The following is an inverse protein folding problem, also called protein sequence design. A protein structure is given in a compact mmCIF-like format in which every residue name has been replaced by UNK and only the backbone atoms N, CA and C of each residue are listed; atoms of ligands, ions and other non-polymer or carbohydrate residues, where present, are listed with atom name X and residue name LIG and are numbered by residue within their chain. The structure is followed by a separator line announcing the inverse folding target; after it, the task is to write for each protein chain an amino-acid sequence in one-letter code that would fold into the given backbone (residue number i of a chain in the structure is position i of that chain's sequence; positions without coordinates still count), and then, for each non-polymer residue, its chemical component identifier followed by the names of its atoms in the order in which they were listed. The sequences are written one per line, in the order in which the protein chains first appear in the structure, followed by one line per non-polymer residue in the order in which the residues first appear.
data_IF_016464464508
#
_entry.id   IF_016464464508
#
_cell.length_a   1.000
_cell.length_b   1.000
_cell.length_c   1.000
_cell.angle_alpha   90.00
_cell.angle_beta   90.00
_cell.angle_gamma   90.00
#
_symmetry.space_group_name_H-M   'P 1'
#
loop_
_entity.id
_entity.type
_entity.pdbx_description
1 polymer ?
#
# COMPACT_ATOMS: atom_id res chain seq x y z
N UNK A 1 0.13 -3.46 8.10
CA UNK A 1 0.55 -3.03 9.49
C UNK A 1 -0.03 -3.78 10.28
N UNK A 2 0.63 -3.60 11.69
CA UNK A 2 0.47 -3.93 13.09
C UNK A 2 0.65 -3.03 13.82
N UNK A 3 -0.67 -3.27 14.45
CA UNK A 3 -1.21 -2.77 15.67
C UNK A 3 -1.07 -3.21 17.26
N UNK A 4 -0.67 -2.67 18.41
CA UNK A 4 -0.54 -3.00 19.62
C UNK A 4 -1.52 -2.29 20.69
N UNK A 5 -2.77 -2.50 20.61
CA UNK A 5 -4.10 -1.92 21.79
C UNK A 5 -3.95 -2.10 23.10
N UNK A 6 -3.39 -1.37 24.43
CA UNK A 6 -3.45 -1.58 25.51
C UNK A 6 -4.84 -0.51 26.26
N UNK A 7 -5.66 -1.44 26.50
CA UNK A 7 -6.71 -0.87 27.69
C UNK A 7 -6.65 -0.65 28.65
N UNK A 8 -6.95 0.68 29.16
CA UNK A 8 -6.21 1.28 30.57
C UNK A 8 -7.33 0.66 31.66
N UNK A 9 -8.39 0.64 30.93
CA UNK A 9 -9.80 -0.06 32.20
C UNK A 9 -9.36 -1.23 32.81
N UNK A 10 -9.45 -2.35 31.65
CA UNK A 10 -9.44 -3.91 31.88
C UNK A 10 -7.78 -3.98 32.25
N UNK A 11 -6.52 -3.27 31.65
CA UNK A 11 -5.25 -4.13 32.28
C UNK A 11 -4.90 -4.86 31.03
N UNK A 12 -5.58 -4.91 29.71
CA UNK A 12 -5.21 -6.12 28.63
C UNK A 12 -4.61 -5.54 27.76
N UNK A 13 -3.49 -5.99 27.05
CA UNK A 13 -3.22 -5.80 25.78
C UNK A 13 -3.67 -6.80 24.87
N UNK A 14 -4.02 -6.32 23.30
CA UNK A 14 -4.55 -6.65 22.49
C UNK A 14 -3.83 -6.70 21.13
N UNK A 15 -3.05 -7.22 19.99
CA UNK A 15 -2.86 -7.51 18.99
C UNK A 15 -3.53 -7.81 18.24
N UNK A 16 -3.29 -6.78 16.65
CA UNK A 16 -3.57 -7.36 15.37
C UNK A 16 -3.01 -7.32 14.45
N UNK A 17 -2.85 -8.51 13.35
CA UNK A 17 -1.72 -8.28 12.48
C UNK A 17 -2.49 -7.86 11.12
N UNK A 18 -2.61 -6.94 10.49
CA UNK A 18 -3.01 -6.62 9.23
C UNK A 18 -2.21 -6.22 8.14
N UNK A 19 -1.31 -7.54 7.76
CA UNK A 19 -0.76 -7.71 7.22
C UNK A 19 -1.11 -8.37 5.83
N UNK A 20 -1.05 -7.92 4.37
CA UNK A 20 -1.40 -8.28 3.51
C UNK A 20 -1.01 -10.27 3.15
N UNK A 21 -2.36 -10.52 2.62
CA UNK A 21 -2.11 -11.83 2.68
C UNK A 21 -2.03 -11.89 1.15
N UNK A 22 -1.37 -13.17 0.26
CA UNK A 22 -1.67 -13.47 -0.82
C UNK A 22 -2.84 -14.05 -1.80
N UNK A 23 -3.10 -13.66 -3.09
CA UNK A 23 -4.66 -14.10 -3.29
C UNK A 23 -4.60 -15.05 -3.73
N UNK A 24 -6.12 -15.61 -3.40
CA UNK A 24 -6.39 -17.01 -3.61
C UNK A 24 -5.95 -18.12 -4.34
N UNK A 25 -6.08 -17.09 -5.53
CA UNK A 25 -5.28 -17.81 -6.94
C UNK A 25 -3.94 -18.28 -6.85
N UNK A 26 -3.07 -17.74 -5.74
CA UNK A 26 -1.10 -17.90 -5.85
C UNK A 26 -0.97 -19.11 -4.87
N UNK A 27 -0.32 -20.02 -5.79
CA UNK A 27 0.39 -20.94 -5.44
C UNK A 27 1.66 -21.12 -5.62
N UNK A 28 2.37 -21.41 -4.73
CA UNK A 28 4.06 -22.17 -4.67
C UNK A 28 4.53 -22.63 -6.28
N UNK A 29 3.23 -24.07 -6.33
CA UNK A 29 3.70 -23.99 -8.50
C UNK A 29 3.56 -23.23 -9.35
N UNK A 30 2.35 -22.33 -8.92
CA UNK A 30 2.57 -20.81 -10.11
C UNK A 30 3.30 -20.33 -9.93
N UNK A 31 3.88 -19.89 -8.76
CA UNK A 31 4.72 -18.99 -8.05
C UNK A 31 6.14 -19.40 -8.86
N UNK A 32 6.81 -20.69 -8.94
CA UNK A 32 7.62 -21.34 -9.50
C UNK A 32 7.71 -21.08 -10.85
N UNK A 33 6.56 -21.87 -11.57
CA UNK A 33 6.32 -21.76 -12.49
C UNK A 33 6.22 -20.51 -13.47
N UNK A 34 5.87 -19.50 -12.78
CA UNK A 34 5.67 -17.94 -13.60
C UNK A 34 7.29 -17.54 -13.23
N UNK A 35 7.94 -17.58 -12.27
CA UNK A 35 9.64 -17.47 -12.26
C UNK A 35 10.51 -17.83 -12.73
N UNK A 36 9.96 -18.82 -13.41
CA UNK A 36 11.15 -20.26 -13.68
C UNK A 36 11.72 -20.44 -12.34
N UNK A 37 11.66 -21.03 -10.98
CA UNK A 37 12.53 -21.51 -10.26
C UNK A 37 12.13 -23.42 -10.46
N UNK A 38 13.84 -23.61 -10.18
CA UNK A 38 13.36 -25.27 -10.71
C UNK A 38 12.61 -25.82 -8.95
N UNK A 39 12.11 -27.15 -8.64
CA UNK A 39 11.49 -27.66 -7.81
C UNK A 39 12.78 -27.77 -7.48
N UNK A 40 12.77 -27.98 -5.89
CA UNK A 40 13.95 -28.41 -4.19
C UNK A 40 14.62 -27.05 -4.31
N UNK A 41 14.45 -26.13 -5.33
CA UNK A 41 15.63 -25.06 -5.30
C UNK A 41 14.60 -23.67 -4.50
N UNK A 42 16.12 -23.20 -3.35
CA UNK A 42 14.74 -21.94 -3.08
C UNK A 42 15.21 -20.58 -4.19
N UNK A 43 14.07 -19.95 -4.04
CA UNK A 43 13.88 -18.72 -5.01
C UNK A 43 13.46 -17.30 -4.51
N UNK A 44 13.75 -16.37 -4.52
CA UNK A 44 12.97 -15.34 -4.18
C UNK A 44 12.15 -14.62 -5.16
N UNK A 45 11.05 -14.26 -4.75
CA UNK A 45 10.14 -13.62 -5.42
C UNK A 45 10.70 -11.92 -5.72
N UNK A 46 10.68 -11.42 -6.94
CA UNK A 46 11.11 -9.88 -7.25
C UNK A 46 10.43 -8.98 -6.71
N UNK A 47 10.74 -7.86 -5.93
CA UNK A 47 9.48 -6.49 -5.40
C UNK A 47 9.13 -6.07 -6.25
N UNK A 48 9.51 -5.98 -7.74
CA UNK A 48 9.11 -5.75 -8.68
C UNK A 48 7.67 -6.59 -9.70
N UNK A 49 7.77 -7.98 -8.94
CA UNK A 49 7.07 -9.01 -9.46
C UNK A 49 5.82 -8.79 -9.28
N UNK A 50 4.55 -9.04 -9.83
CA UNK A 50 2.92 -8.99 -9.30
C UNK A 50 2.96 -10.03 -8.12
N UNK A 51 3.67 -11.38 -8.23
CA UNK A 51 3.47 -12.14 -6.60
C UNK A 51 4.04 -11.62 -5.33
N UNK A 52 4.83 -10.42 -5.22
CA UNK A 52 5.09 -9.82 -4.67
C UNK A 52 3.94 -8.85 -3.53
N UNK A 53 3.03 -8.78 -4.04
CA UNK A 53 1.48 -8.06 -4.53
C UNK A 53 0.77 -8.58 -3.75
N UNK A 54 0.20 -7.91 -2.38
CA UNK A 54 -0.86 -8.52 -1.48
C UNK A 54 -1.70 -7.85 -1.72
N UNK A 55 -3.07 -8.77 -1.63
CA UNK A 55 -4.46 -8.39 -0.88
C UNK A 55 -3.98 -6.80 -0.32
N UNK A 56 -4.81 -5.72 -0.36
CA UNK A 56 -4.47 -4.67 0.18
C UNK A 56 -4.98 -4.38 2.42
N UNK A 57 -3.87 -5.52 2.90
CA UNK A 57 -3.91 -5.74 4.81
C UNK A 57 -4.33 -4.47 5.21
N UNK A 58 -3.59 -3.66 5.23
CA UNK A 58 -3.28 -2.16 5.88
C UNK A 58 -4.48 -1.47 6.04
N UNK A 59 -5.01 -1.13 4.82
CA UNK A 59 -6.15 -0.22 5.01
C UNK A 59 -7.47 -1.21 5.81
N UNK A 60 -7.68 -2.67 5.20
CA UNK A 60 -8.70 -3.34 6.10
C UNK A 60 -8.49 -3.20 7.69
N UNK A 61 -6.76 -2.87 8.16
CA UNK A 61 -6.79 -3.12 9.54
C UNK A 61 -6.81 -1.68 9.84
N UNK A 62 -6.96 -0.68 9.30
CA UNK A 62 -7.14 0.53 9.60
C UNK A 62 -9.11 0.48 10.02
N UNK A 63 -9.82 -0.23 9.50
CA UNK A 63 -11.10 -0.21 9.53
C UNK A 63 -11.70 -1.13 10.64
N UNK A 64 -10.54 -2.31 11.04
CA UNK A 64 -11.21 -3.07 11.85
C UNK A 64 -10.32 -2.38 13.31
N UNK A 65 -9.13 -1.60 13.25
CA UNK A 65 -8.45 -0.84 14.54
C UNK A 65 -9.69 -0.02 14.92
N UNK A 66 -10.04 0.60 14.00
CA UNK A 66 -11.21 1.86 14.54
C UNK A 66 -13.03 1.12 15.15
N UNK A 67 -12.98 -0.03 14.85
CA UNK A 67 -14.18 -0.97 15.48
C UNK A 67 -14.15 -1.35 16.10
N UNK A 68 -12.78 -2.35 16.60
CA UNK A 68 -12.64 -2.87 17.70
C UNK A 68 -12.34 -2.21 19.06
N UNK A 69 -11.46 -1.46 18.66
CA UNK A 69 -10.40 -0.42 19.82
C UNK A 69 -11.24 1.04 19.62
N UNK A 70 -11.83 1.62 18.39
CA UNK A 70 -12.26 3.11 18.65
C UNK A 70 -13.36 3.28 19.77
N UNK A 71 -13.02 4.22 20.29
CA UNK A 71 -13.81 4.94 21.59
C UNK A 71 -15.22 5.01 21.23
N UNK A 72 -15.76 5.12 19.72
CA UNK A 72 -17.13 5.88 19.46
C UNK A 72 -17.26 6.97 19.41
N UNK A 73 -16.55 7.71 19.48
CA UNK A 73 -16.41 9.32 19.87
C UNK A 73 -16.55 10.10 18.41
N UNK A 74 -15.53 9.30 17.41
CA UNK A 74 -14.81 9.86 16.37
C UNK A 74 -14.75 9.09 15.46
N UNK A 75 -15.65 9.26 14.26
CA UNK A 75 -16.20 8.29 12.73
C UNK A 75 -14.89 7.79 12.15
N UNK A 76 -14.87 6.85 11.52
CA UNK A 76 -13.59 6.73 10.19
C UNK A 76 -13.43 7.81 9.37
N UNK A 77 -14.45 8.73 8.99
CA UNK A 77 -14.36 9.88 7.91
C UNK A 77 -13.75 10.72 8.70
N UNK A 78 -14.20 11.16 10.20
CA UNK A 78 -13.15 12.67 10.74
C UNK A 78 -11.70 11.68 10.42
N UNK A 79 -11.72 10.71 10.87
CA UNK A 79 -10.22 9.92 10.93
C UNK A 79 -9.57 10.57 10.21
N UNK A 80 -9.69 9.98 8.71
CA UNK A 80 -9.30 10.13 7.35
C UNK A 80 -9.36 11.28 6.92
N UNK A 81 -10.60 12.54 7.11
CA UNK A 81 -10.29 13.58 6.18
C UNK A 81 -9.23 14.52 6.19
N UNK A 82 -8.40 14.92 7.52
CA UNK A 82 -7.32 15.38 7.32
C UNK A 82 -6.34 15.04 5.72
N UNK A 83 -6.43 12.98 5.84
CA UNK A 83 -5.29 12.56 4.86
C UNK A 83 -6.11 13.19 4.06
N UNK A 84 -7.03 12.93 3.69
CA UNK A 84 -7.86 13.20 2.55
C UNK A 84 -7.55 14.77 1.54
N UNK A 85 -7.78 15.45 2.68
CA UNK A 85 -7.86 17.15 2.00
C UNK A 85 -6.10 17.40 1.90
N UNK A 86 -5.05 16.33 2.47
CA UNK A 86 -3.66 16.57 2.34
C UNK A 86 -3.60 15.92 0.82
N UNK A 87 -4.30 14.72 0.47
CA UNK A 87 -4.38 14.12 -1.15
C UNK A 87 -4.92 15.24 -2.18
N UNK A 88 -6.15 16.08 -1.52
CA UNK A 88 -6.64 16.62 -2.76
C UNK A 88 -5.79 18.05 -2.88
N UNK A 89 -5.52 18.35 -1.77
CA UNK A 89 -4.80 19.95 -1.78
C UNK A 89 -3.78 19.99 -2.07
N UNK A 90 -2.82 18.73 -1.73
CA UNK A 90 -1.58 18.75 -1.62
C UNK A 90 -0.66 19.20 -0.90
N UNK A 91 0.35 18.81 -0.12
CA UNK A 91 1.55 19.26 0.65
C UNK A 91 2.68 19.38 0.36
N UNK A 92 3.34 20.38 0.75
CA UNK A 92 5.26 20.68 0.70
C UNK A 92 5.88 19.40 0.54
N UNK A 93 6.65 19.13 -0.37
CA UNK A 93 7.73 18.05 -0.77
C UNK A 93 8.93 18.78 -0.56
N UNK A 94 9.76 18.15 0.42
CA UNK A 94 11.04 18.17 -0.24
C UNK A 94 11.83 18.21 -1.15
N UNK A 95 12.75 18.83 -1.43
CA UNK A 95 13.91 18.47 -2.95
C UNK A 95 14.36 17.26 -2.99
N UNK A 96 14.70 16.56 -1.86
CA UNK A 96 15.02 15.38 -1.91
C UNK A 96 14.52 14.00 -2.40
N UNK A 97 12.51 14.69 -1.57
CA UNK A 97 11.59 13.34 -1.85
C UNK A 97 11.23 13.46 -3.01
N UNK A 98 11.20 14.87 -3.66
CA UNK A 98 10.62 15.27 -5.24
C UNK A 98 11.61 14.27 -6.05
N UNK A 99 12.88 14.68 -5.65
CA UNK A 99 14.04 14.10 -6.67
C UNK A 99 14.07 12.39 -6.74
N UNK A 100 13.75 11.34 -5.42
CA UNK A 100 13.32 10.12 -5.29
C UNK A 100 12.09 10.05 -5.56
N UNK A 101 11.23 10.59 -5.74
CA UNK A 101 10.02 10.12 -6.68
C UNK A 101 10.17 10.08 -7.99
N UNK A 102 10.84 11.43 -8.80
CA UNK A 102 11.47 11.34 -10.17
C UNK A 102 12.20 10.25 -10.84
N UNK A 103 12.64 10.02 -9.68
CA UNK A 103 13.95 8.46 -10.18
C UNK A 103 12.94 7.21 -10.07
N UNK A 104 12.04 7.06 -9.63
CA UNK A 104 10.96 6.20 -9.37
C UNK A 104 9.89 6.00 -10.63
N UNK A 105 9.63 7.16 -10.84
CA UNK A 105 9.15 7.70 -12.68
C UNK A 105 9.75 6.61 -13.22
N UNK A 106 11.25 7.24 -13.31
CA UNK A 106 12.13 6.99 -14.38
C UNK A 106 12.40 5.18 -14.58
N UNK A 107 12.00 4.43 -13.33
CA UNK A 107 12.47 3.14 -13.17
C UNK A 107 10.96 2.56 -13.82
N UNK A 108 9.89 3.02 -13.52
CA UNK A 108 8.61 2.22 -13.93
C UNK A 108 7.49 2.94 -13.57
N UNK A 109 6.73 3.09 -14.76
CA UNK A 109 5.45 3.34 -14.82
C UNK A 109 4.34 2.50 -14.13
N UNK A 110 4.74 2.53 -12.81
CA UNK A 110 3.43 1.74 -11.51
C UNK A 110 2.28 2.75 -12.05
N UNK A 111 2.26 3.88 -12.35
CA UNK A 111 1.14 4.60 -12.46
C UNK A 111 0.10 3.77 -13.87
N UNK A 112 1.09 3.67 -14.36
CA UNK A 112 0.44 3.39 -15.90
C UNK A 112 -0.28 1.76 -15.25
N UNK A 113 0.06 1.02 -14.62
CA UNK A 113 -0.37 -0.47 -14.26
C UNK A 113 -1.28 -0.31 -13.61
N UNK A 114 -1.62 0.98 -12.44
CA UNK A 114 -3.54 1.29 -11.88
C UNK A 114 -4.21 1.93 -12.94
N UNK A 115 -3.65 2.80 -13.58
CA UNK A 115 -4.78 3.48 -14.54
C UNK A 115 -4.83 2.46 -15.74
N UNK A 116 -4.67 1.24 -16.16
CA UNK A 116 -4.88 0.59 -17.50
C UNK A 116 -4.61 1.67 -18.97
N UNK A 117 -3.70 2.48 -19.00
CA UNK A 117 -3.35 3.20 -20.26
C UNK A 117 -2.51 2.04 -20.85
N UNK A 118 -2.44 2.15 -22.14
CA UNK A 118 -2.12 1.54 -23.18
C UNK A 118 -0.12 1.89 -23.24
N UNK A 119 0.78 1.70 -23.31
CA UNK A 119 1.97 2.02 -23.56
C UNK A 119 2.57 2.81 -24.66
N UNK A 120 1.50 3.83 -25.37
CA UNK A 120 1.85 4.52 -26.51
C UNK A 120 1.12 5.76 -26.45
N UNK A 121 1.00 5.97 -25.05
CA UNK A 121 0.03 7.96 -25.25
C UNK A 121 1.16 8.85 -24.16
N UNK A 122 1.68 10.00 -24.72
CA UNK A 122 2.62 10.93 -24.61
C UNK A 122 2.01 11.69 -23.37
N UNK A 123 3.32 10.96 -22.20
CA UNK A 123 2.87 11.71 -20.98
C UNK A 123 2.51 12.87 -20.67
N UNK A 124 1.11 13.52 -20.78
CA UNK A 124 0.88 14.75 -20.57
C UNK A 124 0.91 15.56 -19.38
N UNK A 125 1.79 16.51 -18.87
CA UNK A 125 1.72 16.83 -17.72
C UNK A 125 1.20 16.45 -16.31
N UNK A 126 1.37 15.66 -15.68
CA UNK A 126 0.75 14.37 -14.56
C UNK A 126 0.92 15.78 -13.48
N UNK A 127 -0.33 15.96 -12.98
CA UNK A 127 -0.98 16.30 -11.38
C UNK A 127 -0.55 15.20 -10.72
N UNK A 128 0.74 15.08 -10.43
CA UNK A 128 1.26 13.65 -9.61
C UNK A 128 0.27 13.57 -8.24
N UNK A 129 -0.88 13.24 -7.60
CA UNK A 129 -1.90 13.44 -6.66
C UNK A 129 -1.32 14.29 -5.72
N UNK A 130 -1.71 15.71 -6.00
CA UNK A 130 -1.63 16.84 -5.42
C UNK A 130 -0.14 17.40 -4.93
N UNK A 131 1.10 16.79 -5.25
CA UNK A 131 2.34 17.30 -5.20
C UNK A 131 2.18 18.73 -5.66
N UNK A 132 2.43 19.75 -5.05
CA UNK A 132 2.85 20.80 -4.98
C UNK A 132 4.28 21.23 -5.05
N UNK A 133 5.32 21.18 -6.00
CA UNK A 133 6.44 21.87 -5.97
C UNK A 133 6.55 23.41 -5.58
#
# INVERSE_FOLDING_TARGET
MFCLYYDAKTKKVSAMNGSGRSGSGVTLEKIRKDLNIPDGENGQIPMDSVHAATVPGAAAGWVDCHERFGSGKVTLEEVLAPAIDLAENGFPVSELSATFVSIVDVFGDLTDMCSGRKANQPCGRHHLMGMKC
#
